data_IF_878107957986
#
_entry.id   IF_878107957986
#
_cell.length_a   1.000
_cell.length_b   1.000
_cell.length_c   1.000
_cell.angle_alpha   90.00
_cell.angle_beta   90.00
_cell.angle_gamma   90.00
#
_symmetry.space_group_name_H-M   'P 1'
#
loop_
_entity.id
_entity.type
_entity.pdbx_description
1 polymer ?
#
# COMPACT_ATOMS: atom_id res chain seq x y z
N UNK A 1 18.73 8.37 -13.36
CA UNK A 1 17.90 8.89 -12.23
C UNK A 1 18.67 7.85 -10.77
N UNK A 2 19.30 7.02 -11.48
CA UNK A 2 20.62 6.07 -10.38
C UNK A 2 21.13 6.89 -8.77
N UNK A 3 21.29 7.85 -9.40
CA UNK A 3 21.73 8.77 -7.66
C UNK A 3 21.22 9.23 -6.72
N UNK A 4 19.17 9.29 -7.12
CA UNK A 4 18.11 9.60 -5.99
C UNK A 4 17.93 8.56 -5.54
N UNK A 5 17.79 8.68 -4.12
CA UNK A 5 17.63 7.97 -3.38
C UNK A 5 15.59 7.91 -3.47
N UNK A 6 15.44 6.58 -4.00
CA UNK A 6 13.72 6.14 -3.63
C UNK A 6 13.02 6.01 -3.00
N UNK A 7 11.88 5.94 -3.00
CA UNK A 7 10.68 5.46 -2.04
C UNK A 7 9.11 4.85 -2.53
N UNK A 8 8.79 4.10 -1.61
CA UNK A 8 7.28 3.91 -1.84
C UNK A 8 6.41 4.72 -0.94
N UNK A 9 5.70 6.29 -1.44
CA UNK A 9 5.10 6.62 -0.57
C UNK A 9 3.71 5.93 -0.35
N UNK A 10 2.93 5.73 0.79
CA UNK A 10 1.52 4.96 0.80
C UNK A 10 0.94 6.16 1.33
N UNK A 11 -0.35 6.34 0.90
CA UNK A 11 -1.45 6.88 1.46
C UNK A 11 -2.80 5.86 1.71
N UNK A 12 -3.14 6.65 2.65
CA UNK A 12 -4.49 5.29 3.39
C UNK A 12 -5.76 6.38 2.67
N UNK A 13 -6.97 5.84 3.13
CA UNK A 13 -8.27 5.77 2.88
C UNK A 13 -8.65 6.79 4.43
N UNK A 14 -9.38 8.19 4.14
CA UNK A 14 -9.40 9.34 5.00
C UNK A 14 -10.44 8.76 6.30
N UNK A 15 -11.04 7.56 6.01
CA UNK A 15 -12.04 6.85 6.65
C UNK A 15 -11.13 6.12 8.13
N UNK A 16 -9.76 5.83 7.60
CA UNK A 16 -9.29 5.21 8.75
C UNK A 16 -8.39 6.94 9.77
N UNK A 17 -8.21 7.42 8.69
CA UNK A 17 -7.76 8.86 9.44
C UNK A 17 -8.83 9.99 10.73
N UNK A 18 -9.83 9.38 10.67
CA UNK A 18 -11.01 10.17 11.59
C UNK A 18 -11.01 9.42 12.60
N UNK A 19 -10.72 10.32 13.71
CA UNK A 19 -10.85 10.50 15.65
C UNK A 19 -9.78 9.97 16.05
N UNK A 20 -10.19 9.55 17.40
CA UNK A 20 -8.84 9.39 18.48
C UNK A 20 -8.09 8.19 18.37
N UNK A 21 -8.35 7.00 17.39
CA UNK A 21 -7.48 5.68 16.72
C UNK A 21 -6.80 5.80 15.98
N UNK A 22 -6.55 7.34 15.01
CA UNK A 22 -5.53 7.17 14.00
C UNK A 22 -3.93 6.73 14.52
N UNK A 23 -3.66 7.14 15.77
CA UNK A 23 -2.07 6.51 15.76
C UNK A 23 -1.93 4.82 15.92
N UNK A 24 -3.03 4.51 16.55
CA UNK A 24 -3.30 3.01 16.64
C UNK A 24 -3.38 2.50 15.20
N UNK A 25 -4.13 2.60 14.16
CA UNK A 25 -4.43 2.50 12.90
C UNK A 25 -3.22 2.41 12.41
N UNK A 26 -1.96 4.11 12.28
CA UNK A 26 -1.36 3.91 11.38
C UNK A 26 -0.17 2.87 12.20
N UNK A 27 0.07 2.69 13.58
CA UNK A 27 0.80 1.82 13.86
C UNK A 27 0.83 0.40 12.88
N UNK A 28 -0.83 -0.15 13.61
CA UNK A 28 -1.08 -1.37 12.57
C UNK A 28 -0.61 -1.65 11.33
N UNK A 29 -0.74 -0.59 10.27
CA UNK A 29 -0.34 -0.39 9.31
C UNK A 29 1.40 -0.46 9.07
N UNK A 30 1.91 0.14 9.23
CA UNK A 30 3.34 -0.11 9.61
C UNK A 30 3.91 -1.52 10.03
N UNK A 31 3.47 -2.05 10.72
CA UNK A 31 3.34 -3.62 11.30
C UNK A 31 3.46 -4.13 9.81
N UNK A 32 2.10 -3.66 9.45
CA UNK A 32 1.78 -4.56 8.00
C UNK A 32 2.51 -4.81 7.06
N UNK A 33 2.83 -3.20 6.83
CA UNK A 33 4.19 -2.95 5.84
C UNK A 33 5.41 -3.68 5.82
N UNK A 34 5.72 -3.39 6.90
CA UNK A 34 7.16 -4.26 7.62
C UNK A 34 7.19 -5.47 7.43
N UNK A 35 5.86 -6.35 7.72
CA UNK A 35 5.38 -8.06 7.27
C UNK A 35 5.83 -8.47 6.17
N UNK A 36 4.91 -7.50 5.33
CA UNK A 36 4.85 -7.59 3.57
C UNK A 36 6.25 -7.15 2.93
N UNK A 37 6.98 -6.16 3.42
CA UNK A 37 8.13 -5.99 2.42
C UNK A 37 9.11 -6.52 3.33
N UNK A 38 9.34 -7.38 4.12
CA UNK A 38 10.40 -8.10 4.37
C UNK A 38 10.88 -8.90 3.42
N UNK A 39 12.40 -8.59 3.28
CA UNK A 39 13.24 -8.89 2.37
C UNK A 39 13.43 -8.10 0.75
N UNK A 40 12.24 -7.46 1.06
CA UNK A 40 12.53 -7.22 -0.82
C UNK A 40 12.48 -5.62 -0.79
N UNK A 41 14.31 -5.47 -0.36
CA UNK A 41 14.81 -4.35 -0.26
C UNK A 41 14.18 -3.11 0.45
N UNK A 42 13.42 -3.01 1.38
CA UNK A 42 12.95 -1.76 2.07
C UNK A 42 14.14 -2.05 3.03
N UNK A 43 14.96 -0.71 3.32
CA UNK A 43 15.48 -0.17 4.34
C UNK A 43 15.16 0.54 5.28
N UNK A 44 13.78 1.40 5.47
CA UNK A 44 13.68 2.04 6.30
C UNK A 44 11.79 2.21 6.12
N UNK A 45 10.84 2.01 7.08
CA UNK A 45 9.56 2.86 7.44
C UNK A 45 9.53 4.05 8.12
N UNK A 46 9.18 5.23 7.20
CA UNK A 46 9.11 6.16 8.34
C UNK A 46 7.40 6.63 8.44
N UNK A 47 7.17 7.76 9.07
CA UNK A 47 5.98 8.17 9.26
C UNK A 47 5.90 9.57 8.35
N UNK A 48 5.24 10.08 7.75
CA UNK A 48 4.69 11.47 6.87
C UNK A 48 3.34 12.09 7.74
N UNK A 49 3.18 13.20 7.41
CA UNK A 49 1.81 13.65 8.18
C UNK A 49 0.69 12.84 7.46
N UNK A 50 0.25 12.82 6.07
CA UNK A 50 -0.31 11.80 6.02
C UNK A 50 -0.18 10.92 4.91
N UNK A 51 1.21 10.49 4.99
CA UNK A 51 1.33 8.88 4.85
C UNK A 51 2.89 8.16 5.17
N UNK A 52 2.89 7.04 4.69
CA UNK A 52 3.91 6.06 5.65
C UNK A 52 5.28 5.75 3.92
N UNK A 53 6.18 6.58 4.48
CA UNK A 53 7.25 6.21 3.12
C UNK A 53 8.24 4.73 3.84
N UNK A 54 7.99 4.26 3.05
CA UNK A 54 8.98 2.96 2.53
C UNK A 54 10.35 3.18 1.59
N UNK A 55 11.66 3.52 2.32
CA UNK A 55 12.89 3.83 1.71
C UNK A 55 13.55 2.53 0.89
N UNK A 56 13.44 2.60 -0.08
CA UNK A 56 14.07 1.47 -1.03
C UNK A 56 15.33 1.11 -1.11
N UNK A 57 15.97 0.09 -1.08
CA UNK A 57 17.42 -0.24 -1.17
C UNK A 57 17.80 -0.05 -2.62
N UNK A 58 17.06 0.13 -3.71
CA UNK A 58 17.74 0.74 -5.03
C UNK A 58 16.35 0.40 -5.68
N UNK A 59 16.74 0.57 -7.62
CA UNK A 59 15.37 0.92 -7.83
C UNK A 59 14.87 -0.69 -8.39
N UNK A 60 15.88 -1.76 -8.44
CA UNK A 60 15.35 -2.81 -8.59
C UNK A 60 14.40 -3.78 -7.89
N UNK A 61 14.58 -3.16 -6.47
CA UNK A 61 13.73 -3.20 -5.32
C UNK A 61 12.39 -3.16 -5.48
N UNK A 62 11.57 -2.24 -6.20
CA UNK A 62 10.33 -1.52 -6.80
C UNK A 62 9.37 -2.32 -7.36
N UNK A 63 9.19 -3.16 -8.08
CA UNK A 63 9.02 -4.37 -8.65
C UNK A 63 8.39 -5.18 -7.55
N UNK A 64 9.24 -5.62 -6.63
CA UNK A 64 8.31 -6.76 -5.67
C UNK A 64 7.37 -5.66 -4.51
N UNK A 65 8.31 -4.52 -4.23
CA UNK A 65 7.53 -3.91 -3.65
C UNK A 65 6.51 -3.53 -3.70
N UNK A 66 6.16 -2.94 -4.93
CA UNK A 66 5.31 -3.02 -5.59
C UNK A 66 4.48 -3.90 -5.86
N UNK A 67 4.49 -5.03 -5.88
CA UNK A 67 3.64 -6.54 -6.08
C UNK A 67 3.07 -6.50 -4.47
N UNK A 68 3.69 -6.54 -3.33
CA UNK A 68 3.82 -6.92 -2.36
C UNK A 68 3.20 -5.69 -1.54
N UNK A 69 3.15 -4.40 -1.67
CA UNK A 69 2.04 -3.11 -0.78
C UNK A 69 0.77 -3.41 -1.92
N UNK A 70 0.50 -3.99 -3.03
CA UNK A 70 -0.53 -4.10 -3.58
C UNK A 70 -1.40 -4.80 -2.87
N UNK A 71 -1.36 -6.07 -1.68
CA UNK A 71 -2.16 -6.86 -1.24
C UNK A 71 -2.15 -6.37 -0.21
N UNK A 72 -1.23 -5.64 0.68
CA UNK A 72 -1.78 -4.90 1.99
C UNK A 72 -2.84 -4.43 2.38
N UNK A 73 -3.93 -4.70 2.72
CA UNK A 73 -5.21 -4.08 3.59
C UNK A 73 -4.90 -2.60 4.42
N UNK A 74 -5.30 -1.55 3.70
CA UNK A 74 -5.46 -0.52 4.53
C UNK A 74 -4.42 0.75 3.60
N UNK A 75 -3.94 -0.22 2.70
CA UNK A 75 -2.94 0.81 1.89
C UNK A 75 -4.50 1.14 0.34
N UNK A 76 -4.69 2.16 0.48
CA UNK A 76 -5.50 2.76 -0.37
C UNK A 76 -5.34 3.01 -1.97
N UNK A 77 -3.53 3.39 -1.86
CA UNK A 77 -2.92 3.48 -3.19
C UNK A 77 -1.08 4.24 -2.71
N UNK A 78 -0.76 4.48 -3.35
CA UNK A 78 1.05 4.15 -3.15
C UNK A 78 1.61 4.72 -4.27
N UNK A 79 2.95 5.54 -4.42
CA UNK A 79 3.54 5.98 -5.29
C UNK A 79 5.02 5.48 -5.09
N UNK A 80 6.17 5.27 -7.08
CA UNK A 80 7.34 5.38 -6.21
C UNK A 80 7.33 6.83 -6.37
N UNK A 81 8.20 7.23 -5.63
CA UNK A 81 8.86 8.81 -5.27
C UNK A 81 10.33 8.91 -5.28
N UNK A 82 10.78 9.87 -5.74
CA UNK A 82 12.00 10.37 -5.51
C UNK A 82 12.72 11.40 -4.48
N UNK A 83 13.51 11.18 -3.95
CA UNK A 83 13.98 12.58 -3.06
C UNK A 83 15.01 13.00 -3.43
N UNK A 84 14.69 14.71 -3.29
CA UNK A 84 15.88 15.96 -3.26
C UNK A 84 16.37 16.68 -2.69
N UNK A 85 16.96 17.38 -2.32
CA UNK A 85 17.09 18.63 -1.41
C UNK A 85 15.79 19.55 -1.49
N UNK A 86 15.82 20.05 -0.37
CA UNK A 86 15.22 20.73 -0.44
C UNK A 86 15.40 22.65 -1.17
N UNK A 87 15.48 22.47 -2.78
CA UNK A 87 15.38 23.47 -3.80
C UNK A 87 14.60 22.70 -4.92
N UNK A 88 13.54 23.85 -5.29
CA UNK A 88 13.24 23.89 -6.50
C UNK A 88 13.76 23.64 -7.70
N UNK A 89 15.03 25.02 -7.88
CA UNK A 89 15.38 24.75 -8.97
C UNK A 89 16.47 23.74 -9.35
N UNK A 90 16.54 23.05 -8.45
CA UNK A 90 17.43 21.51 -8.45
C UNK A 90 16.13 20.42 -9.05
N UNK A 91 15.21 20.33 -8.71
CA UNK A 91 13.94 20.15 -9.29
C UNK A 91 13.45 20.37 -10.23
N UNK A 92 13.43 21.77 -10.49
CA UNK A 92 13.52 21.73 -12.21
C UNK A 92 14.38 20.99 -13.52
N UNK A 93 15.63 21.26 -13.08
CA UNK A 93 17.08 20.75 -13.45
C UNK A 93 16.76 19.73 -13.50
N UNK A 94 15.93 18.31 -12.57
CA UNK A 94 15.76 16.94 -12.83
C UNK A 94 14.37 17.00 -13.76
N UNK A 95 13.85 17.38 -13.66
CA UNK A 95 12.40 17.27 -14.13
C UNK A 95 12.10 16.48 -15.73
N UNK A 96 13.19 17.37 -16.70
CA UNK A 96 13.31 16.53 -17.85
C UNK A 96 13.68 15.30 -18.09
N UNK A 97 14.31 14.48 -17.14
CA UNK A 97 14.59 13.13 -16.58
C UNK A 97 13.35 12.38 -16.28
N UNK A 98 12.64 13.01 -15.08
CA UNK A 98 11.56 12.55 -14.85
C UNK A 98 10.41 12.41 -15.89
N UNK A 99 10.24 13.33 -16.85
CA UNK A 99 9.30 13.66 -18.06
C UNK A 99 9.97 12.47 -19.42
N UNK A 100 10.53 12.39 -19.41
CA UNK A 100 11.33 11.17 -20.44
C UNK A 100 10.65 10.62 -20.85
N UNK A 101 10.06 10.29 -22.15
CA UNK A 101 9.42 8.96 -22.75
C UNK A 101 7.87 8.98 -22.41
N UNK A 102 7.62 10.10 -21.16
CA UNK A 102 6.10 10.29 -20.92
C UNK A 102 5.34 11.19 -22.66
N UNK A 103 4.00 10.29 -22.80
CA UNK A 103 3.22 11.28 -23.38
C UNK A 103 2.06 11.49 -22.95
N UNK A 104 1.79 13.13 -22.78
CA UNK A 104 0.82 13.35 -22.20
C UNK A 104 0.16 14.84 -22.87
N UNK A 105 -0.88 15.27 -22.91
CA UNK A 105 -1.30 16.68 -23.38
C UNK A 105 -1.89 17.54 -22.36
N UNK A 106 -2.60 17.43 -21.01
CA UNK A 106 -2.60 17.95 -19.77
C UNK A 106 -2.05 17.38 -18.79
N UNK A 107 -1.58 18.09 -17.90
CA UNK A 107 -0.99 18.33 -16.47
C UNK A 107 -1.28 18.85 -15.53
N UNK A 108 -1.35 18.15 -14.55
CA UNK A 108 -1.09 19.12 -13.13
C UNK A 108 0.03 19.29 -12.54
N UNK A 109 0.28 19.93 -11.53
CA UNK A 109 1.00 20.16 -10.39
C UNK A 109 0.29 20.16 -9.00
N UNK A 110 0.61 19.68 -8.39
CA UNK A 110 -0.10 19.11 -7.26
C UNK A 110 1.38 19.75 -5.39
N UNK A 111 1.20 20.41 -5.21
CA UNK A 111 2.07 20.68 -3.91
C UNK A 111 1.86 20.23 -2.22
N UNK A 112 2.05 19.63 -1.90
CA UNK A 112 1.77 19.71 -0.35
C UNK A 112 3.14 19.99 0.52
N UNK A 113 2.86 20.72 1.94
CA UNK A 113 3.69 21.14 2.48
C UNK A 113 3.41 20.99 4.02
N UNK A 114 4.11 19.54 4.35
CA UNK A 114 4.75 19.16 5.51
C UNK A 114 5.63 20.87 6.49
N UNK A 115 6.34 20.83 5.43
CA UNK A 115 6.91 21.92 6.17
C UNK A 115 6.76 23.29 5.78
N UNK A 116 6.33 24.11 6.90
CA UNK A 116 5.17 25.47 6.36
C UNK A 116 6.68 26.77 6.54
N UNK A 117 8.00 26.53 6.84
CA UNK A 117 8.98 27.13 6.73
C UNK A 117 9.89 27.53 5.22
N UNK A 118 9.46 26.07 4.34
CA UNK A 118 9.77 26.65 2.79
C UNK A 118 9.37 28.13 2.19
N UNK A 119 10.00 28.65 1.82
CA UNK A 119 9.66 29.91 1.17
C UNK A 119 8.96 30.05 0.27
N UNK A 120 8.49 29.16 -0.42
CA UNK A 120 7.37 29.31 -1.47
C UNK A 120 6.01 28.74 -0.99
N UNK A 121 4.57 29.07 -0.65
CA UNK A 121 3.50 28.56 -0.58
C UNK A 121 3.46 27.64 -1.83
N UNK A 122 1.95 26.65 -1.62
CA UNK A 122 1.90 25.71 -2.48
C UNK A 122 1.24 26.34 -3.63
N UNK A 123 0.66 27.01 -3.71
CA UNK A 123 0.13 28.15 -4.84
C UNK A 123 1.00 28.57 -6.22
N UNK A 124 2.10 28.95 -5.17
CA UNK A 124 3.52 29.73 -6.06
C UNK A 124 4.19 28.61 -6.79
N UNK A 125 4.75 27.59 -5.95
CA UNK A 125 5.04 26.27 -6.31
C UNK A 125 4.25 25.54 -7.57
N UNK A 126 2.91 25.61 -7.76
CA UNK A 126 2.75 24.37 -8.61
C UNK A 126 2.36 26.04 -9.69
N UNK A 127 2.57 27.12 -9.33
CA UNK A 127 2.69 27.98 -10.68
C UNK A 127 4.08 28.24 -11.09
N UNK A 128 4.73 28.50 -10.62
CA UNK A 128 6.58 27.86 -10.71
C UNK A 128 6.91 26.61 -11.44
N UNK A 129 6.89 25.42 -10.97
CA UNK A 129 6.63 24.18 -11.69
C UNK A 129 5.79 24.06 -12.70
N UNK A 130 4.62 24.48 -12.83
CA UNK A 130 3.93 24.47 -13.63
C UNK A 130 4.36 24.83 -14.99
N UNK A 131 4.58 26.70 -15.05
CA UNK A 131 5.30 27.14 -15.88
C UNK A 131 6.01 26.54 -16.85
N UNK A 132 7.32 25.97 -15.64
CA UNK A 132 8.21 25.54 -16.26
C UNK A 132 7.88 24.12 -17.40
N UNK A 133 6.99 23.74 -16.26
CA UNK A 133 6.99 22.30 -17.44
C UNK A 133 5.88 22.51 -18.43
N UNK A 134 4.97 22.99 -18.54
CA UNK A 134 4.64 23.88 -19.80
C UNK A 134 5.35 24.25 -20.91
N UNK A 135 6.58 25.19 -20.52
CA UNK A 135 7.37 25.13 -21.90
C UNK A 135 8.14 24.49 -22.27
N UNK A 136 8.50 23.33 -21.36
CA UNK A 136 9.37 21.88 -21.42
C UNK A 136 8.71 21.37 -22.38
N UNK A 137 7.26 20.55 -21.96
CA UNK A 137 6.79 19.86 -22.58
C UNK A 137 4.97 20.30 -23.99
N UNK A 138 5.04 21.56 -24.01
CA UNK A 138 4.04 21.74 -24.60
C UNK A 138 2.04 21.59 -24.12
N UNK A 139 2.68 21.32 -23.00
CA UNK A 139 1.51 20.30 -22.03
C UNK A 139 0.50 21.27 -21.78
N UNK A 140 -0.89 21.36 -21.68
CA UNK A 140 -1.53 22.40 -20.70
C UNK A 140 -2.18 22.01 -19.62
N UNK A 141 -1.84 22.70 -18.50
CA UNK A 141 -2.23 22.81 -17.46
C UNK A 141 -4.11 22.33 -16.99
N UNK A 142 -4.30 21.25 -16.43
CA UNK A 142 -5.50 21.18 -16.42
C UNK A 142 -5.84 20.64 -14.60
N UNK A 143 -6.68 20.86 -13.83
CA UNK A 143 -6.61 21.24 -12.41
C UNK A 143 -7.85 19.92 -11.88
N UNK A 144 -8.84 19.69 -13.44
CA UNK A 144 -9.32 18.57 -12.89
C UNK A 144 -9.33 17.09 -14.28
N UNK A 145 -9.00 16.37 -13.74
CA UNK A 145 -8.72 14.94 -14.78
C UNK A 145 -7.81 15.04 -15.54
N UNK A 146 -6.23 15.43 -14.96
CA UNK A 146 -5.37 15.62 -16.01
C UNK A 146 -4.71 14.12 -16.62
N UNK A 147 -4.07 14.53 -17.63
CA UNK A 147 -3.14 12.77 -17.90
C UNK A 147 -2.11 12.60 -17.03
N UNK A 148 -1.21 13.32 -16.76
CA UNK A 148 -0.28 13.58 -15.83
C UNK A 148 -0.63 14.31 -14.82
N UNK A 149 -0.53 13.72 -13.83
CA UNK A 149 -0.43 14.63 -11.72
C UNK A 149 1.34 14.23 -11.30
N UNK A 150 1.63 15.35 -11.54
CA UNK A 150 2.88 15.85 -10.64
C UNK A 150 2.42 16.40 -9.34
N UNK A 151 2.98 15.08 -8.57
CA UNK A 151 2.62 15.44 -6.74
C UNK A 151 4.67 16.09 -6.22
N UNK A 152 3.80 16.87 -5.62
CA UNK A 152 5.59 17.75 -4.94
C UNK A 152 5.21 17.58 -3.42
N UNK A 153 5.92 17.12 -2.39
CA UNK A 153 5.69 17.02 -0.90
C UNK A 153 7.02 17.42 -0.39
N UNK A 154 6.72 18.53 -0.23
CA UNK A 154 7.96 19.39 0.96
C UNK A 154 8.25 19.05 1.88
N UNK A 155 8.67 18.24 2.40
CA UNK A 155 9.29 17.75 3.61
C UNK A 155 10.26 18.45 4.14
N UNK A 156 10.69 18.51 5.85
CA UNK A 156 11.82 18.67 6.75
C UNK A 156 12.96 18.41 6.33
N UNK A 157 13.31 17.44 5.45
CA UNK A 157 14.53 16.65 5.07
C UNK A 157 14.71 16.66 3.62
N UNK A 158 13.55 17.63 2.91
CA UNK A 158 13.61 17.16 1.13
C UNK A 158 12.21 17.42 0.77
N UNK A 159 12.49 17.56 -0.92
CA UNK A 159 11.24 17.19 -1.75
C UNK A 159 11.54 15.72 -2.09
N UNK A 160 9.73 15.92 -1.74
CA UNK A 160 9.35 14.35 -2.62
C UNK A 160 8.81 14.20 -3.84
N UNK A 161 9.20 13.70 -4.88
CA UNK A 161 8.44 13.89 -6.24
C UNK A 161 7.96 12.53 -7.07
N UNK A 162 6.59 12.65 -7.29
CA UNK A 162 5.98 11.31 -7.76
C UNK A 162 4.48 11.47 -8.72
N UNK A 163 4.40 10.65 -9.52
CA UNK A 163 3.74 10.61 -10.73
C UNK A 163 2.30 9.36 -10.57
N UNK A 164 3.24 8.42 -10.85
CA UNK A 164 2.45 7.12 -11.18
C UNK A 164 1.68 6.73 -9.86
N UNK A 165 0.40 6.69 -9.81
CA UNK A 165 -0.40 6.23 -8.61
C UNK A 165 -0.53 4.43 -9.17
N UNK A 166 -0.45 3.97 -7.92
CA UNK A 166 -0.63 2.81 -7.77
C UNK A 166 -2.12 2.64 -6.75
N UNK A 167 -3.14 1.69 -7.27
CA UNK A 167 -4.12 1.45 -6.25
C UNK A 167 -4.19 -0.18 -6.20
N UNK A 168 -4.14 0.26 -4.26
CA UNK A 168 -4.27 -1.29 -3.63
C UNK A 168 -5.45 -1.54 -3.41
N UNK A 169 -5.81 -2.53 -2.78
CA UNK A 169 -7.25 -3.18 -2.26
C UNK A 169 -7.77 -2.24 -1.07
N UNK A 170 -7.17 -1.28 -0.87
CA UNK A 170 -8.07 -0.29 0.74
C UNK A 170 -7.86 -1.31 1.20
N UNK A 171 -9.39 -0.68 2.16
CA UNK A 171 -9.95 -1.55 3.84
C UNK A 171 -9.34 -0.93 4.76
N UNK A 172 -9.24 -1.78 5.46
CA UNK A 172 -8.76 -1.29 6.86
C UNK A 172 -7.21 -2.19 6.99
N UNK A 173 -6.64 -1.43 8.25
CA UNK A 173 -5.31 -2.64 8.49
C UNK A 173 -5.52 -3.76 9.44
N UNK A 174 -5.14 -4.79 8.64
CA UNK A 174 -5.89 -6.67 9.80
C UNK A 174 -4.87 -6.28 11.02
N UNK A 175 -6.05 -6.50 11.76
CA UNK A 175 -5.46 -6.31 13.02
C UNK A 175 -6.07 -5.68 13.95
N UNK A 176 -6.89 -4.37 12.70
CA UNK A 176 -7.45 -2.81 13.65
C UNK A 176 -8.86 -3.56 14.23
N UNK A 177 -9.56 -4.48 13.35
CA UNK A 177 -11.09 -5.17 13.65
C UNK A 177 -11.18 -6.13 14.86
N UNK A 178 -9.83 -6.47 15.53
CA UNK A 178 -9.52 -7.99 16.60
C UNK A 178 -10.21 -8.91 15.34
N UNK A 179 -10.00 -10.21 16.24
CA UNK A 179 -9.79 -11.37 15.49
C UNK A 179 -11.54 -12.54 15.47
N UNK A 180 -11.24 -13.08 14.08
CA UNK A 180 -12.36 -13.84 14.32
C UNK A 180 -12.49 -15.06 13.42
N UNK A 181 -13.01 -15.77 14.19
CA UNK A 181 -13.04 -17.28 13.67
C UNK A 181 -13.72 -17.34 12.41
N UNK A 182 -12.95 -18.09 11.24
CA UNK A 182 -13.50 -18.57 10.02
C UNK A 182 -13.62 -20.21 10.00
N UNK A 183 -15.05 -20.28 9.80
CA UNK A 183 -14.95 -22.17 9.40
C UNK A 183 -14.59 -21.89 7.82
N UNK A 184 -13.08 -22.37 7.56
CA UNK A 184 -13.05 -22.86 6.06
C UNK A 184 -13.26 -24.08 5.67
N UNK A 185 -14.16 -24.37 4.43
CA UNK A 185 -14.39 -25.42 4.33
C UNK A 185 -13.68 -25.25 2.93
N UNK A 186 -13.72 -26.87 1.73
CA UNK A 186 -12.83 -26.66 0.84
C UNK A 186 -13.50 -26.33 0.00
N UNK A 187 -14.80 -25.55 -0.11
CA UNK A 187 -15.40 -24.87 -1.38
C UNK A 187 -14.37 -23.72 -1.15
N UNK A 188 -15.35 -22.90 -2.54
CA UNK A 188 -14.88 -21.28 -3.13
C UNK A 188 -15.05 -19.86 -1.85
N UNK A 189 -16.43 -20.21 -1.09
CA UNK A 189 -17.48 -19.35 -0.17
C UNK A 189 -16.49 -18.64 0.50
N UNK A 190 -15.86 -19.70 1.53
CA UNK A 190 -15.31 -19.75 2.71
C UNK A 190 -13.98 -19.38 2.87
N UNK A 191 -12.73 -18.94 2.04
CA UNK A 191 -11.89 -17.81 2.00
C UNK A 191 -12.34 -16.97 0.82
N UNK A 192 -13.60 -16.58 0.10
CA UNK A 192 -13.78 -15.56 0.35
C UNK A 192 -14.19 -14.45 1.13
N UNK A 193 -15.09 -14.90 1.72
CA UNK A 193 -15.67 -14.73 3.26
C UNK A 193 -14.43 -14.09 4.09
N UNK A 194 -13.63 -15.10 4.28
CA UNK A 194 -12.27 -14.93 5.21
C UNK A 194 -11.26 -13.39 4.14
N UNK A 195 -11.59 -13.25 2.96
CA UNK A 195 -10.79 -12.18 2.67
C UNK A 195 -11.80 -10.77 2.65
N UNK A 196 -12.60 -10.95 2.82
CA UNK A 196 -13.86 -10.07 2.65
C UNK A 196 -13.81 -9.09 4.18
N UNK A 197 -13.04 -10.21 5.51
CA UNK A 197 -13.38 -9.69 6.69
C UNK A 197 -12.00 -8.96 7.04
N UNK A 198 -10.78 -10.05 6.43
CA UNK A 198 -9.70 -9.04 6.24
C UNK A 198 -9.30 -7.84 6.04
N UNK A 199 -10.05 -7.63 4.83
CA UNK A 199 -10.09 -6.47 3.98
C UNK A 199 -10.87 -5.12 5.05
N UNK A 200 -11.63 -5.73 5.93
CA UNK A 200 -12.24 -4.62 7.02
C UNK A 200 -11.94 -4.77 8.00
N UNK A 201 -10.03 -5.35 8.30
CA UNK A 201 -9.18 -5.62 9.35
C UNK A 201 -9.56 -6.20 10.27
N UNK A 202 -10.36 -7.06 9.96
CA UNK A 202 -10.32 -8.12 10.95
C UNK A 202 -8.79 -9.10 10.55
N UNK A 203 -8.42 -10.23 11.97
CA UNK A 203 -7.54 -10.90 11.72
C UNK A 203 -8.34 -12.47 11.51
N UNK A 204 -8.06 -13.10 10.57
CA UNK A 204 -8.97 -14.48 10.35
C UNK A 204 -8.37 -15.42 11.35
N UNK A 205 -8.59 -16.57 12.16
CA UNK A 205 -8.13 -17.49 12.79
C UNK A 205 -9.23 -18.70 11.90
N UNK A 206 -8.37 -19.84 11.19
CA UNK A 206 -8.88 -20.76 10.60
C UNK A 206 -9.22 -21.83 11.51
N UNK A 207 -10.52 -22.19 10.97
CA UNK A 207 -11.23 -23.84 11.82
C UNK A 207 -11.38 -24.54 10.84
N UNK A 208 -10.59 -25.47 10.40
CA UNK A 208 -11.39 -26.61 9.72
C UNK A 208 -11.84 -27.74 10.10
N UNK A 209 -12.86 -28.20 9.93
CA UNK A 209 -13.85 -29.36 10.62
C UNK A 209 -13.33 -30.45 9.08
N UNK A 210 -13.09 -31.63 10.12
CA UNK A 210 -12.33 -33.20 8.70
C UNK A 210 -13.23 -34.26 9.62
N UNK A 211 -13.19 -34.81 8.95
CA UNK A 211 -13.53 -36.72 9.20
C UNK A 211 -12.48 -37.70 8.84
N UNK A 212 -11.06 -36.93 8.36
CA UNK A 212 -10.01 -38.00 8.74
C UNK A 212 -10.09 -38.58 9.98
N UNK A 213 -9.68 -40.16 10.25
CA UNK A 213 -9.50 -40.86 9.21
C UNK A 213 -10.51 -41.92 8.49
N UNK A 214 -12.09 -41.30 8.78
CA UNK A 214 -13.25 -41.79 8.03
C UNK A 214 -13.24 -41.68 6.58
N UNK A 215 -12.39 -40.51 5.99
CA UNK A 215 -12.49 -39.99 4.60
C UNK A 215 -10.46 -39.83 4.63
N UNK A 216 -10.45 -39.80 3.12
CA UNK A 216 -8.95 -39.19 2.84
C UNK A 216 -8.64 -37.81 3.43
N UNK A 217 -7.42 -37.13 3.21
CA UNK A 217 -6.81 -36.19 3.57
C UNK A 217 -6.98 -35.37 2.61
N UNK A 218 -7.56 -35.66 1.42
CA UNK A 218 -8.38 -34.09 0.78
C UNK A 218 -8.20 -33.24 0.93
N UNK A 219 -9.27 -32.91 1.80
CA UNK A 219 -10.15 -31.84 2.04
C UNK A 219 -9.19 -30.86 2.92
N UNK A 220 -8.40 -31.74 3.69
CA UNK A 220 -7.39 -31.13 4.59
C UNK A 220 -6.30 -30.31 3.81
N UNK A 221 -5.77 -31.02 3.07
CA UNK A 221 -4.81 -30.58 1.90
C UNK A 221 -5.43 -29.33 1.24
N UNK A 222 -6.57 -29.24 0.93
CA UNK A 222 -7.10 -28.08 0.40
C UNK A 222 -7.14 -26.92 1.43
N UNK A 223 -7.09 -26.72 2.64
CA UNK A 223 -7.57 -26.17 3.39
C UNK A 223 -6.16 -25.71 3.99
N UNK A 224 -5.25 -26.39 4.01
CA UNK A 224 -3.87 -25.67 3.76
C UNK A 224 -3.67 -24.77 3.09
N UNK A 225 -3.81 -25.42 1.55
CA UNK A 225 -3.58 -24.34 0.20
C UNK A 225 -4.21 -22.97 0.56
N UNK A 226 -5.36 -23.40 0.58
CA UNK A 226 -6.39 -21.66 0.98
C UNK A 226 -5.72 -21.16 1.84
N UNK A 227 -5.36 -21.68 3.42
CA UNK A 227 -4.73 -20.67 4.32
C UNK A 227 -3.80 -20.22 3.78
N UNK A 228 -2.69 -21.09 2.90
CA UNK A 228 -1.21 -20.47 2.23
C UNK A 228 -1.60 -19.18 1.41
N UNK A 229 -2.45 -19.65 0.57
CA UNK A 229 -2.95 -18.39 -0.48
C UNK A 229 -3.27 -17.27 0.39
N UNK A 230 -3.74 -17.17 1.68
CA UNK A 230 -4.88 -16.11 2.31
C UNK A 230 -3.85 -16.11 3.27
N UNK A 231 -2.55 -16.23 3.61
CA UNK A 231 -2.00 -15.45 4.73
C UNK A 231 -0.65 -14.65 4.06
N UNK A 232 -0.89 -14.17 2.55
CA UNK A 232 0.06 -12.71 2.12
C UNK A 232 -1.06 -11.70 2.61
N UNK A 233 -2.04 -11.72 2.75
CA UNK A 233 -2.64 -10.85 3.61
C UNK A 233 -2.51 -10.50 4.73
N UNK A 234 -2.63 -10.72 5.51
CA UNK A 234 -2.59 -11.06 7.06
C UNK A 234 -1.03 -11.78 7.92
N UNK A 235 -0.04 -12.23 7.03
CA UNK A 235 0.94 -12.46 6.95
C UNK A 235 1.46 -13.29 8.40
N UNK A 236 0.62 -13.92 9.14
CA UNK A 236 0.56 -14.89 9.79
C UNK A 236 -0.52 -15.54 9.81
N UNK A 237 -1.07 -16.67 9.76
CA UNK A 237 -2.61 -17.69 9.68
C UNK A 237 -2.29 -19.06 10.98
N UNK A 238 -3.38 -19.14 11.24
CA UNK A 238 -3.27 -19.84 12.22
C UNK A 238 -4.48 -20.81 11.58
N UNK A 239 -4.37 -22.46 11.46
CA UNK A 239 -5.49 -23.15 10.89
C UNK A 239 -5.74 -23.99 12.29
N UNK A 240 -6.61 -24.81 12.81
CA UNK A 240 -7.00 -25.09 13.58
C UNK A 240 -7.98 -26.26 13.18
N UNK A 241 -7.27 -27.85 13.19
CA UNK A 241 -7.66 -28.82 12.44
C UNK A 241 -9.27 -29.14 13.98
N UNK A 242 -10.33 -29.65 13.29
CA UNK A 242 -10.76 -29.82 14.34
C UNK A 242 -11.80 -31.26 13.72
N UNK A 243 -11.48 -32.86 14.31
CA UNK A 243 -11.56 -33.63 14.05
C UNK A 243 -13.38 -34.31 14.24
N UNK A 244 -14.35 -33.82 13.18
CA UNK A 244 -15.83 -34.26 13.31
C UNK A 244 -16.46 -35.73 13.46
N UNK A 245 -15.39 -36.31 12.83
CA UNK A 245 -16.09 -38.04 12.39
C UNK A 245 -16.76 -38.86 13.13
N UNK A 246 -15.93 -38.95 14.39
CA UNK A 246 -17.10 -39.62 15.47
C UNK A 246 -18.02 -39.03 16.12
N UNK A 247 -18.85 -37.68 16.07
CA UNK A 247 -19.55 -37.03 16.12
C UNK A 247 -20.51 -37.17 15.31
N UNK A 248 -20.24 -37.16 13.63
CA UNK A 248 -21.03 -37.79 12.61
C UNK A 248 -21.65 -38.57 13.16
N UNK A 249 -20.82 -39.38 13.07
CA UNK A 249 -21.46 -41.65 13.16
C UNK A 249 -22.46 -41.10 14.10
N UNK A 250 -22.43 -40.56 15.34
CA UNK A 250 -23.35 -40.41 16.30
C UNK A 250 -24.92 -39.91 16.02
N UNK A 251 -24.97 -38.90 14.87
CA UNK A 251 -25.84 -38.09 14.34
C UNK A 251 -26.47 -38.41 13.02
N UNK A 252 -25.96 -39.80 12.54
CA UNK A 252 -26.62 -40.56 11.16
C UNK A 252 -26.99 -41.78 11.66
#
# INVERSE_FOLDING_TARGET
MDDLKSHAIVKTHELALKGKNRPWFMRKLTDNLRAATRGAGVERIWKGQLMVGLTLSDEEAWPEVQSRLKEVFGVAKFYKAYELPQDLEGLKARMPGFLEGRNFKSFRITTNRADKRFPMNSEAVNRDLGSFVQHLTGAQVKLKDPELSIYVDIQTIGILVYFDEVKAHGGLPVGVSGKVAVMLSGGIDSPVAAWQMMKRGCQAMYVHFHSYPLVDRTSIEKAVDLVEHLTKHQYESNLFMAPLGEIQKKLS
#
